data_IF_167608292212
#
_entry.id   IF_167608292212
#
_cell.length_a   1.000
_cell.length_b   1.000
_cell.length_c   1.000
_cell.angle_alpha   90.00
_cell.angle_beta   90.00
_cell.angle_gamma   90.00
#
_symmetry.space_group_name_H-M   'P 1'
#
loop_
_entity.id
_entity.type
_entity.pdbx_description
1 polymer ?
#
# COMPACT_ATOMS: atom_id res chain seq x y z
N UNK A 1 -5.98 -16.53 -9.42
CA UNK A 1 -5.07 -14.75 -9.32
C UNK A 1 -5.45 -14.71 -7.67
N UNK A 2 -5.27 -14.41 -6.58
CA UNK A 2 -4.94 -15.05 -5.68
C UNK A 2 -3.20 -15.10 -5.17
N UNK A 3 -2.97 -16.06 -5.87
CA UNK A 3 -1.62 -16.73 -5.85
C UNK A 3 -0.33 -15.89 -5.90
N UNK A 4 -0.50 -14.95 -7.16
CA UNK A 4 0.37 -14.07 -8.03
C UNK A 4 0.60 -12.46 -6.65
N UNK A 5 -0.49 -12.09 -5.72
CA UNK A 5 -0.15 -11.58 -5.21
C UNK A 5 0.15 -11.32 -3.94
N UNK A 6 0.33 -13.28 -3.06
CA UNK A 6 0.79 -13.62 -2.06
C UNK A 6 2.55 -14.10 -2.50
N UNK A 7 2.77 -14.32 -3.83
CA UNK A 7 3.83 -14.41 -4.48
C UNK A 7 5.04 -12.84 -4.03
N UNK A 8 4.05 -12.03 -4.65
CA UNK A 8 4.33 -10.45 -4.96
C UNK A 8 4.64 -9.58 -3.55
N UNK A 9 3.95 -10.15 -2.52
CA UNK A 9 4.19 -9.82 -1.13
C UNK A 9 5.96 -9.39 -0.43
N UNK A 10 6.84 -10.64 -0.48
CA UNK A 10 8.10 -10.74 -0.09
C UNK A 10 9.32 -9.96 -1.16
N UNK A 11 8.81 -9.68 -2.23
CA UNK A 11 9.72 -8.72 -2.91
C UNK A 11 9.39 -7.60 -2.65
N UNK A 12 8.01 -7.13 -2.81
CA UNK A 12 7.62 -5.83 -2.26
C UNK A 12 8.32 -5.11 -0.89
N UNK A 13 8.22 -6.37 0.08
CA UNK A 13 8.37 -6.10 1.15
C UNK A 13 10.18 -5.47 1.24
N UNK A 14 10.76 -6.91 0.49
CA UNK A 14 12.53 -6.50 0.50
C UNK A 14 13.12 -5.11 -0.51
N UNK A 15 12.34 -4.59 -1.62
CA UNK A 15 12.82 -3.64 -2.03
C UNK A 15 12.29 -2.48 -1.52
N UNK A 16 11.25 -2.37 -0.53
CA UNK A 16 10.55 -1.38 0.62
C UNK A 16 12.15 -1.22 1.73
N UNK A 17 12.23 -2.12 2.15
CA UNK A 17 13.35 -1.97 3.29
C UNK A 17 14.44 -1.69 2.65
N UNK A 18 14.91 -2.03 1.36
CA UNK A 18 16.61 -1.51 0.63
C UNK A 18 16.26 0.05 0.56
N UNK A 19 14.86 0.31 -0.20
CA UNK A 19 14.46 1.81 -0.76
C UNK A 19 14.29 2.81 0.91
N UNK A 20 14.08 2.05 1.89
CA UNK A 20 13.93 2.71 3.05
C UNK A 20 15.72 2.65 4.06
N UNK A 21 16.53 1.68 3.43
CA UNK A 21 18.04 1.98 4.20
C UNK A 21 18.73 2.84 3.02
N UNK A 22 18.09 3.23 1.65
CA UNK A 22 19.06 3.91 0.91
C UNK A 22 18.01 5.23 1.13
N UNK A 23 17.35 5.41 2.44
CA UNK A 23 15.90 6.78 1.92
C UNK A 23 15.76 7.15 0.53
N UNK A 24 15.57 6.22 -0.55
CA UNK A 24 15.38 6.77 -1.52
C UNK A 24 13.87 6.32 -1.84
N UNK A 25 12.60 6.20 -1.44
CA UNK A 25 11.22 5.60 -1.97
C UNK A 25 10.71 5.99 -2.57
N UNK A 26 11.49 7.63 -2.96
CA UNK A 26 10.34 7.58 -4.38
C UNK A 26 11.03 7.14 -5.31
N UNK A 27 12.34 7.41 -5.40
CA UNK A 27 13.04 6.56 -6.56
C UNK A 27 12.33 5.32 -7.00
N UNK A 28 12.53 4.44 -5.83
CA UNK A 28 11.58 3.44 -6.10
C UNK A 28 10.77 3.33 -6.54
N UNK A 29 9.55 4.25 -6.10
CA UNK A 29 8.52 4.37 -6.26
C UNK A 29 8.22 4.88 -7.97
N UNK A 30 9.01 5.58 -8.66
CA UNK A 30 9.08 6.23 -9.90
C UNK A 30 9.48 5.06 -10.97
N UNK A 31 10.86 4.34 -10.57
CA UNK A 31 10.79 2.99 -11.41
C UNK A 31 10.30 1.70 -11.04
N UNK A 32 9.56 1.56 -10.00
CA UNK A 32 8.66 0.62 -10.25
C UNK A 32 7.37 1.23 -10.93
N UNK A 33 6.80 1.96 -11.16
CA UNK A 33 5.63 2.28 -11.51
C UNK A 33 6.32 2.37 -13.64
N UNK A 34 7.41 2.91 -13.59
CA UNK A 34 7.87 2.87 -15.13
C UNK A 34 7.49 1.38 -15.31
N UNK A 35 8.49 0.58 -14.67
CA UNK A 35 8.49 -0.26 -15.21
C UNK A 35 6.72 -1.61 -14.87
N UNK A 36 5.84 -1.12 -14.86
CA UNK A 36 4.88 -1.95 -14.70
C UNK A 36 4.30 -1.19 -15.72
N UNK A 37 4.29 -0.10 -15.88
CA UNK A 37 3.90 0.49 -17.43
C UNK A 37 4.41 -0.31 -18.89
N UNK A 38 6.12 -0.57 -18.62
CA UNK A 38 6.63 -1.15 -19.90
C UNK A 38 5.67 -2.93 -19.26
N UNK A 39 5.72 -3.20 -18.51
CA UNK A 39 5.32 -4.77 -18.15
C UNK A 39 4.10 -4.69 -18.63
N UNK A 40 2.90 -4.19 -18.50
CA UNK A 40 1.67 -3.81 -19.26
C UNK A 40 1.54 -3.89 -20.59
N UNK A 41 2.74 -3.43 -21.23
CA UNK A 41 2.18 -2.63 -22.74
C UNK A 41 2.68 -4.30 -23.37
N UNK A 42 1.24 -4.58 -24.31
CA UNK A 42 1.06 -6.05 -25.45
C UNK A 42 2.50 -6.28 -26.16
N UNK A 43 3.22 -5.62 -26.38
CA UNK A 43 4.41 -6.00 -27.00
C UNK A 43 5.72 -6.45 -26.22
N UNK A 44 5.58 -6.02 -24.81
CA UNK A 44 6.44 -6.43 -24.07
C UNK A 44 5.90 -7.60 -23.42
N UNK A 45 4.62 -8.37 -23.14
CA UNK A 45 3.96 -9.04 -22.79
C UNK A 45 4.50 -10.33 -23.77
N UNK A 46 4.31 -10.10 -25.10
CA UNK A 46 4.30 -11.15 -26.06
C UNK A 46 5.72 -11.48 -25.70
N UNK A 47 6.61 -10.62 -25.66
CA UNK A 47 8.44 -10.80 -25.82
C UNK A 47 8.57 -11.82 -24.43
N UNK A 48 7.68 -11.40 -23.29
CA UNK A 48 8.08 -11.51 -21.82
C UNK A 48 7.51 -13.59 -21.67
N UNK A 49 6.22 -13.77 -22.77
CA UNK A 49 5.98 -14.83 -22.85
C UNK A 49 6.80 -15.86 -23.81
N UNK A 50 7.36 -14.90 -24.65
CA UNK A 50 7.98 -15.96 -25.87
C UNK A 50 9.13 -16.82 -25.57
N UNK A 51 8.85 -18.05 -25.24
CA UNK A 51 9.97 -19.04 -24.96
C UNK A 51 11.52 -19.00 -26.10
N UNK A 52 11.08 -18.17 -26.92
CA UNK A 52 12.42 -17.91 -27.86
C UNK A 52 13.19 -16.60 -27.68
N UNK A 53 12.80 -16.03 -26.68
CA UNK A 53 13.68 -14.69 -26.00
C UNK A 53 14.25 -15.40 -24.78
N UNK A 54 15.76 -14.99 -24.72
CA UNK A 54 16.37 -15.07 -23.19
C UNK A 54 16.51 -14.58 -22.80
N UNK A 55 16.37 -14.81 -21.34
CA UNK A 55 16.60 -13.48 -19.98
C UNK A 55 17.01 -12.67 -20.44
N UNK A 56 18.57 -12.58 -21.08
CA UNK A 56 19.66 -10.99 -21.41
C UNK A 56 18.68 -10.84 -22.08
N UNK A 57 17.90 -11.27 -23.11
CA UNK A 57 17.31 -10.08 -23.86
C UNK A 57 16.21 -9.30 -23.37
N UNK A 58 15.52 -10.22 -22.49
CA UNK A 58 14.39 -9.46 -22.08
C UNK A 58 14.88 -8.58 -20.89
N UNK A 59 16.36 -8.52 -20.72
CA UNK A 59 17.02 -7.20 -19.87
C UNK A 59 17.80 -5.91 -20.48
N UNK A 60 18.05 -6.46 -21.87
CA UNK A 60 18.58 -5.38 -22.38
C UNK A 60 17.41 -4.41 -23.20
N UNK A 61 16.44 -5.54 -23.50
CA UNK A 61 14.76 -4.87 -24.07
C UNK A 61 14.23 -3.78 -23.20
N UNK A 62 14.29 -4.23 -21.91
CA UNK A 62 13.60 -3.51 -21.12
C UNK A 62 14.76 -2.10 -20.12
N UNK A 63 15.44 -2.44 -20.22
CA UNK A 63 17.01 -1.48 -20.00
C UNK A 63 17.17 -0.31 -21.25
N UNK A 64 16.85 -0.89 -22.09
CA UNK A 64 16.99 0.25 -23.30
C UNK A 64 15.59 0.92 -23.10
N UNK A 65 14.58 0.45 -22.81
CA UNK A 65 13.29 1.08 -22.79
C UNK A 65 13.19 1.98 -21.52
N UNK A 66 13.61 1.56 -20.45
CA UNK A 66 14.13 2.41 -19.33
C UNK A 66 14.89 3.83 -19.60
N UNK A 67 16.02 3.41 -20.15
CA UNK A 67 17.18 4.52 -20.20
C UNK A 67 18.15 4.24 -19.47
N UNK A 68 18.34 5.46 -18.98
CA UNK A 68 19.37 6.21 -17.98
C UNK A 68 18.48 6.23 -16.87
N UNK A 69 17.34 6.00 -16.64
CA UNK A 69 16.18 6.01 -15.19
C UNK A 69 16.54 4.81 -14.41
N UNK A 70 17.51 3.71 -14.94
CA UNK A 70 17.69 2.90 -14.16
C UNK A 70 19.35 2.33 -13.52
N UNK A 71 19.17 2.95 -12.19
CA UNK A 71 19.97 2.66 -11.35
C UNK A 71 20.62 1.03 -10.85
N UNK A 72 22.16 0.54 -10.97
CA UNK A 72 22.60 -0.72 -10.67
C UNK A 72 21.73 -1.00 -10.09
N UNK A 73 20.70 -0.97 -9.07
CA UNK A 73 19.72 -1.88 -8.28
C UNK A 73 18.64 -1.94 -8.58
N UNK A 74 17.89 -0.99 -9.56
CA UNK A 74 16.85 -1.43 -10.51
C UNK A 74 17.50 -2.76 -11.34
N UNK A 75 18.61 -2.65 -11.55
CA UNK A 75 19.00 -3.18 -13.01
C UNK A 75 19.05 -4.66 -12.38
N UNK A 76 19.69 -4.50 -11.19
CA UNK A 76 19.70 -6.36 -9.98
C UNK A 76 18.28 -6.77 -10.04
N UNK A 77 17.76 -5.82 -9.91
CA UNK A 77 16.14 -6.40 -9.67
C UNK A 77 15.57 -6.82 -10.64
N UNK A 78 15.59 -6.10 -11.78
CA UNK A 78 15.06 -6.88 -12.95
C UNK A 78 15.27 -8.06 -13.11
N UNK A 79 16.55 -8.32 -13.32
CA UNK A 79 17.72 -9.33 -13.54
C UNK A 79 17.17 -10.32 -12.74
N UNK A 80 16.56 -10.38 -11.27
CA UNK A 80 16.35 -11.50 -9.91
C UNK A 80 15.01 -11.55 -10.51
N UNK A 81 14.24 -10.83 -10.94
CA UNK A 81 12.83 -11.03 -11.61
C UNK A 81 12.96 -11.99 -13.04
N UNK A 82 13.68 -11.44 -13.76
CA UNK A 82 13.50 -12.29 -15.19
C UNK A 82 14.36 -13.86 -14.85
N UNK A 83 15.15 -13.80 -13.63
CA UNK A 83 15.59 -15.12 -13.68
C UNK A 83 14.56 -16.02 -12.86
N UNK A 84 13.66 -15.10 -11.83
CA UNK A 84 12.59 -15.80 -11.21
C UNK A 84 11.41 -16.55 -12.15
N UNK A 85 11.45 -15.85 -13.44
CA UNK A 85 10.47 -15.91 -14.79
C UNK A 85 8.82 -15.30 -13.61
N UNK A 86 9.12 -14.35 -13.00
CA UNK A 86 8.36 -13.06 -12.20
C UNK A 86 7.80 -12.01 -12.82
N UNK A 87 8.58 -11.79 -14.16
CA UNK A 87 8.33 -10.25 -14.57
C UNK A 87 6.70 -9.63 -14.38
N UNK A 88 6.03 -10.89 -15.05
CA UNK A 88 4.43 -10.59 -14.92
C UNK A 88 3.81 -9.74 -13.65
N UNK A 89 4.50 -10.23 -12.62
CA UNK A 89 4.32 -9.67 -10.76
C UNK A 89 4.81 -8.41 -10.96
N UNK A 90 5.21 -7.72 -11.58
CA UNK A 90 5.69 -6.41 -11.34
C UNK A 90 4.95 -5.23 -11.14
N UNK A 91 3.56 -5.60 -11.71
CA UNK A 91 2.48 -4.46 -11.39
C UNK A 91 1.90 -4.77 -9.82
N UNK A 92 1.89 -5.29 -9.82
CA UNK A 92 1.46 -6.20 -8.22
C UNK A 92 2.57 -5.76 -7.45
N UNK A 93 3.48 -5.65 -7.44
CA UNK A 93 4.14 -5.29 -6.55
C UNK A 93 4.78 -3.95 -6.35
N UNK A 94 4.70 -3.23 -7.30
CA UNK A 94 4.81 -1.59 -7.52
C UNK A 94 3.29 -1.30 -7.08
N UNK A 95 2.23 -1.58 -6.57
CA UNK A 95 0.74 -1.40 -6.19
C UNK A 95 0.78 -1.93 -4.65
N UNK A 96 1.56 -2.89 -4.26
CA UNK A 96 2.26 -3.32 -3.01
C UNK A 96 3.25 -2.79 -2.15
N UNK A 97 4.38 -1.96 -3.11
CA UNK A 97 5.17 -0.95 -2.87
C UNK A 97 4.48 0.21 -2.08
N UNK A 98 3.57 0.75 -3.29
CA UNK A 98 3.00 2.17 -2.83
C UNK A 98 2.25 2.16 -1.69
N UNK A 99 1.52 1.21 -1.63
CA UNK A 99 0.73 1.13 -0.44
C UNK A 99 1.83 1.07 0.87
N UNK A 100 2.69 -0.07 0.92
CA UNK A 100 3.85 0.17 1.93
C UNK A 100 4.72 1.60 2.47
N UNK A 101 4.65 2.00 1.23
CA UNK A 101 5.18 3.23 1.19
C UNK A 101 4.38 4.72 1.78
N UNK A 102 3.37 4.43 1.52
CA UNK A 102 2.22 5.30 1.95
C UNK A 102 1.99 4.57 3.89
N UNK A 103 2.05 3.68 3.98
CA UNK A 103 1.97 2.95 5.50
C UNK A 103 3.42 3.46 6.32
N UNK A 104 4.90 3.86 5.12
CA UNK A 104 5.38 4.06 5.95
C UNK A 104 5.93 6.17 6.00
N UNK A 105 5.34 6.13 5.02
CA UNK A 105 5.30 7.78 5.23
C UNK A 105 4.31 8.18 6.37
N UNK A 106 3.31 7.44 6.99
CA UNK A 106 3.07 7.79 8.37
C UNK A 106 1.53 7.26 8.05
N UNK A 107 0.70 7.24 6.55
CA UNK A 107 -0.40 7.54 6.34
C UNK A 107 -1.24 6.02 7.01
N UNK A 108 -1.58 6.30 8.60
CA UNK A 108 -2.37 4.91 8.33
C UNK A 108 -3.66 6.07 8.10
N UNK A 109 -4.49 5.52 7.56
CA UNK A 109 -6.12 5.87 6.90
C UNK A 109 -6.52 5.49 8.18
N UNK A 110 -7.08 6.11 8.64
CA UNK A 110 -8.14 6.09 9.88
C UNK A 110 -9.45 6.31 9.52
N UNK A 111 -10.17 5.46 9.26
CA UNK A 111 -11.72 5.57 9.38
C UNK A 111 -12.47 5.91 10.45
N UNK A 112 -13.07 7.31 9.97
CA UNK A 112 -13.57 8.00 11.35
C UNK A 112 -15.30 7.86 10.80
N UNK A 113 -15.82 6.96 11.84
CA UNK A 113 -17.26 7.08 11.36
C UNK A 113 -17.84 7.76 12.69
N UNK A 114 -18.76 8.68 12.22
CA UNK A 114 -19.28 9.45 12.75
C UNK A 114 -20.91 10.20 12.51
N UNK A 115 -21.56 9.99 13.64
CA UNK A 115 -23.13 10.45 13.57
C UNK A 115 -23.21 11.96 13.16
N UNK A 116 -21.67 12.73 13.15
CA UNK A 116 -21.90 14.40 13.03
C UNK A 116 -21.10 14.45 11.72
N UNK A 117 -21.00 15.53 10.83
CA UNK A 117 -19.79 15.60 10.24
C UNK A 117 -18.74 16.70 11.46
N UNK A 118 -17.65 16.05 11.03
CA UNK A 118 -16.78 16.53 12.04
C UNK A 118 -15.92 18.16 11.71
N UNK A 119 -15.82 18.80 12.16
CA UNK A 119 -15.44 19.86 12.10
C UNK A 119 -14.00 19.66 12.00
N UNK A 120 -13.13 20.39 11.31
CA UNK A 120 -11.87 20.83 10.64
C UNK A 120 -10.92 20.86 11.98
N UNK A 121 -11.26 21.60 13.25
CA UNK A 121 -10.50 21.90 14.35
C UNK A 121 -10.78 20.16 14.96
N UNK A 122 -11.56 19.57 15.03
CA UNK A 122 -11.35 18.27 15.97
C UNK A 122 -11.23 17.24 14.89
N UNK A 123 -11.03 17.48 14.12
CA UNK A 123 -10.07 16.65 12.90
C UNK A 123 -8.81 16.71 13.27
N UNK A 124 -8.14 17.54 13.33
CA UNK A 124 -7.01 18.21 13.87
C UNK A 124 -6.46 18.00 15.02
N UNK A 125 -7.38 18.16 15.97
CA UNK A 125 -7.08 17.97 17.57
C UNK A 125 -6.84 16.20 17.17
N UNK A 126 -7.90 15.29 16.96
CA UNK A 126 -8.01 13.99 17.03
C UNK A 126 -6.66 13.15 15.97
N UNK A 127 -6.00 13.90 14.93
CA UNK A 127 -5.03 13.66 14.55
C UNK A 127 -3.47 13.76 15.49
N UNK A 128 -3.50 15.14 16.02
CA UNK A 128 -2.43 15.30 17.34
C UNK A 128 -2.74 14.01 17.99
N UNK A 129 -4.15 14.05 18.43
CA UNK A 129 -3.73 13.31 19.75
C UNK A 129 -3.43 11.69 19.39
N UNK A 130 -4.05 10.98 18.14
CA UNK A 130 -3.72 9.74 17.45
C UNK A 130 -2.89 9.76 17.06
N UNK A 131 -1.97 10.74 16.52
CA UNK A 131 -0.65 10.60 15.61
C UNK A 131 0.18 10.73 16.89
N UNK A 132 0.32 11.00 18.10
CA UNK A 132 0.71 10.63 19.50
C UNK A 132 0.62 9.39 19.84
N UNK A 133 -0.48 8.80 19.84
CA UNK A 133 -0.63 7.65 20.52
C UNK A 133 -0.35 6.38 19.48
N UNK A 134 -0.53 6.46 18.57
CA UNK A 134 0.35 5.80 17.41
C UNK A 134 1.86 5.46 16.95
N UNK A 135 2.47 7.35 17.01
CA UNK A 135 3.61 7.62 16.17
C UNK A 135 3.78 7.80 15.28
N UNK A 136 2.94 7.71 14.56
CA UNK A 136 2.59 8.14 13.07
C UNK A 136 1.79 9.44 12.62
N UNK A 137 1.83 10.00 11.27
CA UNK A 137 1.31 10.50 10.45
C UNK A 137 -0.01 10.60 10.00
N UNK A 138 -1.28 10.31 10.78
CA UNK A 138 -2.11 10.08 10.61
C UNK A 138 -2.90 10.57 9.49
N UNK A 139 -3.77 10.10 8.42
CA UNK A 139 -4.76 10.83 7.68
C UNK A 139 -6.19 10.31 8.34
N UNK A 140 -7.15 11.34 8.02
CA UNK A 140 -8.43 11.24 8.66
C UNK A 140 -9.07 10.89 7.54
N UNK A 141 -9.93 9.65 7.42
CA UNK A 141 -10.74 9.47 6.18
C UNK A 141 -12.56 9.59 7.52
N UNK A 142 -13.00 10.73 7.63
CA UNK A 142 -13.76 11.40 8.13
C UNK A 142 -15.42 10.70 7.03
N UNK A 143 -16.06 9.65 7.46
CA UNK A 143 -17.39 9.15 6.89
C UNK A 143 -18.52 9.15 7.58
N UNK A 144 -19.69 10.22 7.10
CA UNK A 144 -20.63 10.80 8.01
C UNK A 144 -21.82 9.37 7.99
N UNK A 145 -22.13 8.71 8.83
CA UNK A 145 -23.13 7.45 9.11
C UNK A 145 -24.40 7.95 10.14
N UNK A 146 -25.04 8.28 9.48
CA UNK A 146 -26.62 8.89 10.05
C UNK A 146 -26.90 7.51 11.09
N UNK A 147 -26.83 6.33 10.79
CA UNK A 147 -27.55 5.45 10.94
C UNK A 147 -26.80 5.44 12.74
N UNK A 148 -26.09 5.95 13.24
CA UNK A 148 -25.02 5.94 14.37
C UNK A 148 -25.91 7.44 15.17
N UNK A 149 -26.78 6.58 16.20
CA UNK A 149 -27.96 7.15 16.70
C UNK A 149 -26.92 8.12 17.71
N UNK A 150 -25.21 7.81 18.00
CA UNK A 150 -24.83 9.10 18.81
C UNK A 150 -23.44 8.57 19.11
N UNK A 151 -22.38 9.21 19.03
CA UNK A 151 -20.94 9.04 19.09
C UNK A 151 -20.47 8.77 18.03
N UNK A 152 -18.47 8.41 18.51
CA UNK A 152 -17.61 7.89 17.05
C UNK A 152 -17.16 6.46 17.15
N UNK A 153 -17.17 5.67 16.18
CA UNK A 153 -16.30 4.57 15.95
C UNK A 153 -15.16 5.03 15.06
N UNK A 154 -14.24 5.02 15.52
CA UNK A 154 -12.56 4.80 15.11
C UNK A 154 -12.30 3.42 14.36
N UNK A 155 -11.95 3.25 13.43
CA UNK A 155 -11.70 2.38 13.04
C UNK A 155 -9.83 2.33 12.64
N UNK A 156 -8.71 1.92 12.63
CA UNK A 156 -7.99 2.66 12.42
C UNK A 156 -7.01 1.35 12.09
N UNK A 157 -6.94 0.55 10.83
CA UNK A 157 -6.34 -0.35 10.20
C UNK A 157 -7.40 -1.38 10.93
N UNK A 158 -6.73 -2.43 11.41
CA UNK A 158 -7.23 -3.51 12.80
C UNK A 158 -7.85 -3.37 14.02
N UNK A 159 -7.26 -1.55 14.12
CA UNK A 159 -8.19 -1.64 15.87
C UNK A 159 -9.66 -1.04 15.69
N UNK A 160 -10.55 -1.64 16.02
CA UNK A 160 -11.88 -0.63 16.47
C UNK A 160 -11.70 -0.40 17.48
N UNK A 161 -12.24 1.58 18.11
CA UNK A 161 -12.25 2.12 19.03
C UNK A 161 -13.45 2.39 19.27
N UNK A 162 -14.78 1.88 19.07
CA UNK A 162 -16.20 2.03 19.61
C UNK A 162 -16.65 2.77 20.90
N UNK A 163 -17.02 4.25 20.01
CA UNK A 163 -17.68 4.88 21.27
C UNK A 163 -19.04 5.32 21.62
N UNK A 164 -19.34 4.72 20.98
CA UNK A 164 -20.92 4.62 20.11
C UNK A 164 -21.99 4.54 21.21
N UNK A 165 -22.91 5.25 21.86
CA UNK A 165 -23.49 5.00 22.37
C UNK A 165 -24.63 3.87 22.69
N UNK A 166 -24.66 3.03 21.17
CA UNK A 166 -25.26 2.13 20.40
C UNK A 166 -24.43 0.76 21.31
N UNK A 167 -22.66 0.98 21.70
CA UNK A 167 -22.01 0.08 21.56
C UNK A 167 -22.75 -0.01 23.16
N UNK A 168 -22.41 0.99 24.03
CA UNK A 168 -22.42 0.78 25.35
C UNK A 168 -24.12 0.53 26.03
N UNK A 169 -25.56 0.39 25.31
CA UNK A 169 -26.32 0.06 25.22
C UNK A 169 -26.27 -1.54 25.32
N UNK A 170 -25.66 -2.16 24.16
CA UNK A 170 -25.47 -3.53 24.01
C UNK A 170 -24.48 -4.02 24.76
N UNK A 171 -23.73 -3.52 25.12
CA UNK A 171 -23.19 -3.88 26.51
C UNK A 171 -23.16 -3.99 27.75
N UNK A 172 -24.29 -2.96 28.03
CA UNK A 172 -25.65 -2.80 29.14
C UNK A 172 -26.13 -4.19 28.94
N UNK A 173 -26.71 -4.56 27.99
CA UNK A 173 -28.07 -5.31 27.53
C UNK A 173 -27.17 -7.11 27.72
N UNK A 174 -25.81 -7.19 27.47
CA UNK A 174 -25.38 -8.09 27.50
C UNK A 174 -25.08 -8.97 29.21
N UNK A 175 -24.77 -8.01 29.45
CA UNK A 175 -24.58 -7.83 31.09
C UNK A 175 -25.91 -8.08 31.98
N UNK A 176 -26.76 -7.74 31.27
CA UNK A 176 -28.28 -7.79 32.28
C UNK A 176 -28.99 -9.28 31.39
N UNK A 177 -28.55 -9.91 30.57
CA UNK A 177 -28.97 -11.42 30.10
C UNK A 177 -28.12 -12.64 30.20
N UNK A 178 -27.20 -11.92 30.69
CA UNK A 178 -26.01 -13.13 31.35
C UNK A 178 -26.28 -13.36 32.82
#
# INVERSE_FOLDING_TARGET
>A
MQDNTTIARPYARAIFELAQADNNLQGWSDLLKLLSQVVVDPDMQEVISSPRVTSEQILEITSEVMGNRLDLLGRNFIKVLIDANRLRLVPYISDLFEKRRAEAEGRVDINVLTAYELEAQQSNQLSEVMGKRLGKKINISAMVDESLIGGIVIRAGDTVIDSSLRGRLNTLRNQLIG
#
